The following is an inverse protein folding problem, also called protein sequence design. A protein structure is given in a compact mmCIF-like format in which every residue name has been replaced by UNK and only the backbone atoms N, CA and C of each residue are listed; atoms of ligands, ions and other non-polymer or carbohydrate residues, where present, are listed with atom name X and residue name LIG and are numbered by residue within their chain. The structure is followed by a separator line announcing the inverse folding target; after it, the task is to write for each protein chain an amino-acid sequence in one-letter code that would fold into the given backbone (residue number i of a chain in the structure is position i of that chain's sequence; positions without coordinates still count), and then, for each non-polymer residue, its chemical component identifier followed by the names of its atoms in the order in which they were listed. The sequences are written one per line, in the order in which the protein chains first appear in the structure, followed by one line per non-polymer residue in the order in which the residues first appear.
data_IF_685903868801
#
_entry.id   IF_685903868801
#
_cell.length_a   1.000
_cell.length_b   1.000
_cell.length_c   1.000
_cell.angle_alpha   90.00
_cell.angle_beta   90.00
_cell.angle_gamma   90.00
#
_symmetry.space_group_name_H-M   'P 1'
#
loop_
_entity.id
_entity.type
_entity.pdbx_description
1 polymer ?
#
# COMPACT_ATOMS: atom_id res chain seq x y z
N UNK A 1 4.63 -38.89 27.47
CA UNK A 1 5.58 -37.92 26.55
C UNK A 1 5.20 -38.14 25.03
N UNK A 2 4.75 -39.02 24.36
CA UNK A 2 4.40 -39.72 23.05
C UNK A 2 2.82 -38.60 23.20
N UNK A 3 1.99 -38.74 23.58
CA UNK A 3 0.87 -38.03 23.57
C UNK A 3 0.83 -35.92 22.83
N UNK A 4 2.08 -36.09 23.61
CA UNK A 4 2.10 -33.69 23.80
C UNK A 4 3.19 -33.95 22.12
N UNK A 5 3.77 -34.58 21.69
CA UNK A 5 4.20 -34.53 20.53
C UNK A 5 3.12 -34.12 19.39
N UNK A 6 2.07 -35.79 19.82
CA UNK A 6 0.52 -35.09 18.89
C UNK A 6 0.13 -34.00 18.51
N UNK A 7 0.03 -33.77 19.79
CA UNK A 7 -1.38 -32.20 19.80
C UNK A 7 -0.49 -31.24 19.19
N UNK A 8 0.75 -30.94 19.67
CA UNK A 8 1.39 -29.74 18.93
C UNK A 8 1.74 -29.99 17.33
N UNK A 9 2.21 -31.23 16.61
CA UNK A 9 2.34 -31.73 15.54
C UNK A 9 0.75 -30.89 14.52
N UNK A 10 -0.60 -31.29 15.41
CA UNK A 10 -1.86 -31.15 14.67
C UNK A 10 -2.08 -29.50 14.59
N UNK A 11 -1.53 -29.02 15.50
CA UNK A 11 -1.91 -27.99 15.33
C UNK A 11 -0.77 -27.06 14.14
N UNK A 12 0.45 -27.17 13.63
CA UNK A 12 1.19 -27.18 13.09
C UNK A 12 0.54 -27.47 11.38
N UNK A 13 -0.05 -28.71 11.64
CA UNK A 13 -0.43 -29.19 10.35
C UNK A 13 -1.93 -28.70 10.15
N UNK A 14 -2.80 -28.71 10.88
CA UNK A 14 -3.97 -27.53 10.19
C UNK A 14 -3.57 -26.16 9.98
N UNK A 15 -2.55 -25.66 10.68
CA UNK A 15 -1.90 -24.22 10.20
C UNK A 15 -1.82 -24.25 9.02
N UNK A 16 -0.62 -25.38 8.67
CA UNK A 16 -0.07 -25.30 7.28
C UNK A 16 -1.09 -25.59 6.29
N UNK A 17 -1.85 -26.30 6.69
CA UNK A 17 -3.08 -27.01 5.33
C UNK A 17 -3.54 -25.54 5.68
N UNK A 18 -4.16 -24.48 6.45
CA UNK A 18 -5.20 -23.55 6.49
C UNK A 18 -4.67 -22.60 5.20
N UNK A 19 -3.18 -22.26 5.49
CA UNK A 19 -2.22 -21.36 4.80
C UNK A 19 -1.50 -21.89 3.46
N UNK A 20 -1.88 -22.99 3.07
CA UNK A 20 -0.98 -23.68 1.98
C UNK A 20 -1.66 -22.75 0.87
N UNK A 21 -2.81 -22.40 0.83
CA UNK A 21 -3.31 -21.74 -1.02
C UNK A 21 -2.72 -20.32 -0.68
N UNK A 22 -2.54 -19.63 0.69
CA UNK A 22 -2.38 -18.27 0.86
C UNK A 22 -1.54 -17.68 -0.31
N UNK A 23 -0.02 -18.12 -0.29
CA UNK A 23 0.46 -17.59 -1.25
C UNK A 23 0.55 -17.76 -2.92
N UNK A 24 -0.39 -18.35 -3.05
CA UNK A 24 -1.34 -18.76 -4.73
C UNK A 24 -2.25 -18.02 -5.30
N UNK A 25 -3.32 -17.78 -3.64
CA UNK A 25 -3.95 -16.65 -4.21
C UNK A 25 -3.46 -15.34 -4.07
N UNK A 26 -2.84 -15.32 -3.14
CA UNK A 26 -2.19 -13.65 -2.71
C UNK A 26 -1.40 -12.98 -4.27
N UNK A 27 -0.76 -14.25 -5.20
CA UNK A 27 0.36 -14.06 -6.36
C UNK A 27 -1.16 -14.02 -7.38
N UNK A 28 -1.76 -14.29 -6.82
CA UNK A 28 -2.89 -14.31 -8.30
C UNK A 28 -3.68 -12.81 -8.28
N UNK A 29 -3.62 -12.51 -7.24
CA UNK A 29 -4.38 -11.24 -6.78
C UNK A 29 -3.18 -10.12 -7.17
N UNK A 30 -2.36 -9.68 -6.66
CA UNK A 30 -0.92 -9.60 -6.71
C UNK A 30 -1.01 -8.95 -8.97
N UNK A 31 -0.56 -10.18 -9.09
CA UNK A 31 -0.11 -10.08 -10.79
C UNK A 31 -1.62 -9.52 -11.52
N UNK A 32 -3.14 -9.72 -11.12
CA UNK A 32 -4.07 -8.95 -11.55
C UNK A 32 -4.38 -7.58 -11.59
N UNK A 33 -4.03 -7.21 -10.40
CA UNK A 33 -3.53 -5.80 -9.98
C UNK A 33 -2.14 -5.34 -10.75
N UNK A 34 -1.59 -5.86 -10.74
CA UNK A 34 -0.44 -5.23 -11.70
C UNK A 34 -0.62 -5.45 -13.10
N UNK A 35 -1.98 -6.42 -13.66
CA UNK A 35 -2.31 -6.33 -15.25
C UNK A 35 -2.73 -5.40 -15.43
N UNK A 36 -3.96 -4.80 -14.17
CA UNK A 36 -5.03 -4.06 -14.59
C UNK A 36 -3.98 -2.57 -14.45
N UNK A 37 -2.81 -2.24 -13.76
CA UNK A 37 -1.93 -1.25 -13.53
C UNK A 37 -1.13 -0.57 -14.88
N UNK A 38 -0.88 -1.83 -15.76
CA UNK A 38 -0.10 -1.39 -17.23
C UNK A 38 -1.47 -0.90 -18.08
N UNK A 39 -2.83 -1.30 -17.96
CA UNK A 39 -3.30 -1.15 -18.55
C UNK A 39 -4.04 0.02 -18.42
N UNK A 40 -4.51 0.17 -17.11
CA UNK A 40 -4.20 2.24 -16.38
C UNK A 40 -3.41 2.94 -16.56
N UNK A 41 -2.11 2.49 -17.38
CA UNK A 41 -0.77 3.42 -17.26
C UNK A 41 -1.23 3.63 -18.93
N UNK A 42 -1.29 2.92 -19.83
CA UNK A 42 -1.59 2.99 -21.28
C UNK A 42 -2.65 3.81 -21.98
N UNK A 43 -3.70 3.50 -20.82
CA UNK A 43 -5.07 4.00 -21.16
C UNK A 43 -5.36 5.78 -20.56
N UNK A 44 -3.89 5.63 -19.63
CA UNK A 44 -4.23 7.17 -18.94
C UNK A 44 -3.18 8.09 -20.06
N UNK A 45 -2.16 7.50 -20.60
CA UNK A 45 -0.91 8.00 -21.71
C UNK A 45 -2.26 8.50 -22.84
N UNK A 46 -3.17 7.31 -23.26
CA UNK A 46 -3.85 7.59 -24.23
C UNK A 46 -4.68 8.88 -24.28
N UNK A 47 -5.26 8.81 -22.82
CA UNK A 47 -6.56 9.74 -22.36
C UNK A 47 -5.33 11.19 -22.14
N UNK A 48 -4.35 11.26 -22.25
CA UNK A 48 -3.62 12.65 -22.18
C UNK A 48 -3.46 13.21 -23.32
N UNK A 49 -2.95 12.24 -24.44
CA UNK A 49 -2.85 12.60 -25.69
C UNK A 49 -3.99 13.24 -26.09
N UNK A 50 -5.58 12.22 -25.89
CA UNK A 50 -6.73 12.47 -26.61
C UNK A 50 -7.23 14.40 -25.75
N UNK A 51 -6.66 13.95 -24.39
CA UNK A 51 -6.80 15.67 -23.74
C UNK A 51 -6.46 16.86 -24.43
N UNK A 52 -4.94 16.41 -25.02
CA UNK A 52 -4.05 17.34 -25.37
C UNK A 52 -4.46 17.87 -26.95
N UNK A 53 -5.24 17.02 -27.64
CA UNK A 53 -5.43 17.50 -28.49
C UNK A 53 -6.63 17.85 -29.04
N UNK A 54 -7.73 18.07 -27.73
CA UNK A 54 -8.49 18.80 -27.52
C UNK A 54 -8.88 20.02 -27.31
N UNK A 55 -7.79 19.82 -26.45
CA UNK A 55 -7.18 21.85 -25.93
C UNK A 55 -6.82 22.28 -26.78
N UNK A 56 -5.93 21.49 -27.98
CA UNK A 56 -5.54 21.94 -28.97
C UNK A 56 -6.26 22.90 -30.28
N UNK A 57 -7.63 22.21 -30.05
CA UNK A 57 -8.62 22.79 -31.29
C UNK A 57 -9.56 23.66 -30.95
N UNK A 58 -9.58 24.55 -31.36
CA UNK A 58 -10.22 26.15 -30.84
C UNK A 58 -11.76 26.04 -30.10
N UNK A 59 -11.64 26.40 -29.41
CA UNK A 59 -13.04 26.54 -28.36
C UNK A 59 -14.30 26.65 -28.91
N UNK A 60 -14.90 25.94 -28.65
CA UNK A 60 -16.83 26.06 -29.31
C UNK A 60 -17.21 27.38 -29.05
N UNK A 61 -16.92 28.33 -28.45
CA UNK A 61 -17.72 29.53 -28.29
C UNK A 61 -16.44 30.55 -29.52
N UNK A 62 -15.79 30.47 -30.51
CA UNK A 62 -15.26 30.60 -31.33
C UNK A 62 -15.48 29.55 -32.64
N UNK A 63 -15.64 28.98 -32.35
CA UNK A 63 -16.51 28.35 -33.44
C UNK A 63 -17.88 28.28 -33.58
N UNK A 64 -18.56 28.58 -35.20
CA UNK A 64 -19.95 28.55 -35.36
C UNK A 64 -20.64 27.53 -35.11
N UNK A 65 -20.14 25.76 -35.20
CA UNK A 65 -20.72 24.97 -34.53
C UNK A 65 -19.78 23.85 -34.84
N UNK A 66 -20.29 23.23 -33.86
CA UNK A 66 -19.40 22.08 -33.32
C UNK A 66 -19.00 20.75 -34.48
N UNK A 67 -17.59 20.33 -35.01
CA UNK A 67 -17.08 19.49 -35.86
C UNK A 67 -17.33 17.98 -35.57
N UNK A 68 -17.65 17.29 -36.47
CA UNK A 68 -17.75 16.12 -35.71
C UNK A 68 -16.83 15.32 -35.17
N UNK A 69 -14.99 15.74 -35.61
CA UNK A 69 -14.16 15.60 -35.23
C UNK A 69 -14.26 16.11 -33.83
N UNK A 70 -14.56 17.28 -33.16
CA UNK A 70 -14.64 17.38 -31.71
C UNK A 70 -15.53 16.67 -31.00
N UNK A 71 -16.80 16.76 -31.44
CA UNK A 71 -17.67 15.38 -31.05
C UNK A 71 -17.56 14.17 -30.49
N UNK A 72 -16.98 13.56 -31.75
CA UNK A 72 -15.82 11.78 -31.70
C UNK A 72 -14.48 11.92 -30.66
N UNK A 73 -14.06 13.38 -30.46
CA UNK A 73 -12.80 13.09 -29.83
C UNK A 73 -13.40 13.57 -28.31
N UNK A 74 -14.67 14.39 -27.94
CA UNK A 74 -14.87 14.28 -26.46
C UNK A 74 -15.51 13.19 -25.84
N UNK A 75 -16.26 12.79 -26.87
CA UNK A 75 -17.00 10.96 -26.90
C UNK A 75 -15.34 9.73 -26.40
N UNK A 76 -14.89 10.31 -27.04
CA UNK A 76 -13.51 9.17 -26.66
C UNK A 76 -12.95 9.58 -25.39
N UNK A 77 -12.75 10.41 -25.15
CA UNK A 77 -11.77 11.20 -24.01
C UNK A 77 -13.29 10.72 -22.51
N UNK A 78 -14.46 11.06 -22.76
CA UNK A 78 -14.94 10.92 -21.71
C UNK A 78 -15.48 9.19 -21.59
N UNK A 79 -15.36 8.15 -22.40
CA UNK A 79 -15.42 6.93 -22.53
C UNK A 79 -14.31 6.47 -21.84
N UNK A 80 -12.59 6.91 -22.20
CA UNK A 80 -11.48 6.72 -21.83
C UNK A 80 -11.68 6.81 -20.13
N UNK A 81 -12.03 8.33 -19.63
CA UNK A 81 -12.24 8.77 -18.49
C UNK A 81 -12.82 7.46 -17.90
N UNK A 82 -14.20 7.22 -18.46
CA UNK A 82 -15.15 6.28 -17.81
C UNK A 82 -14.34 4.61 -17.28
N UNK A 83 -13.73 4.46 -18.08
CA UNK A 83 -13.23 3.17 -18.05
C UNK A 83 -11.96 3.13 -17.43
N UNK A 84 -10.97 4.14 -17.14
CA UNK A 84 -10.12 4.04 -16.30
C UNK A 84 -10.81 4.65 -14.74
N UNK A 85 -11.65 5.07 -14.35
CA UNK A 85 -11.98 5.18 -13.51
C UNK A 85 -12.45 3.31 -13.19
N UNK A 86 -13.38 2.71 -13.77
CA UNK A 86 -13.76 1.52 -13.68
C UNK A 86 -12.52 0.47 -13.14
N UNK A 87 -11.44 0.75 -14.15
CA UNK A 87 -9.92 -0.47 -13.57
C UNK A 87 -9.32 0.14 -11.94
N UNK A 88 -9.78 1.51 -11.91
CA UNK A 88 -9.01 1.73 -10.42
C UNK A 88 -10.41 1.28 -9.39
N UNK A 89 -11.25 1.35 -10.02
CA UNK A 89 -11.94 0.53 -8.86
C UNK A 89 -11.84 -1.29 -8.40
N UNK A 90 -11.74 -1.65 -9.60
CA UNK A 90 -11.09 -3.10 -9.77
C UNK A 90 -9.88 -3.40 -8.81
N UNK A 91 -8.83 -2.51 -9.25
CA UNK A 91 -8.00 -2.73 -8.36
C UNK A 91 -8.10 -2.33 -6.78
N UNK A 92 -8.91 -1.10 -6.35
CA UNK A 92 -9.03 -1.16 -4.88
C UNK A 92 -10.07 -2.37 -4.32
N UNK A 93 -11.16 -2.67 -5.04
CA UNK A 93 -11.64 -4.24 -4.73
C UNK A 93 -10.45 -6.15 -4.55
N UNK A 94 -9.60 -5.33 -5.51
CA UNK A 94 -8.71 -6.60 -5.76
C UNK A 94 -7.81 -6.25 -4.21
N UNK A 95 -7.58 -5.19 -4.35
CA UNK A 95 -6.63 -5.11 -2.66
C UNK A 95 -7.53 -5.34 -1.57
N UNK A 96 -8.39 -4.85 -1.70
CA UNK A 96 -9.32 -4.83 -0.56
C UNK A 96 -9.34 -6.51 -0.17
N UNK A 97 -9.49 -7.35 -1.00
CA UNK A 97 -10.01 -9.06 -1.45
C UNK A 97 -8.27 -9.38 -0.94
N UNK A 98 -7.31 -9.37 -0.91
CA UNK A 98 -6.06 -9.45 -0.14
C UNK A 98 -5.71 -8.93 1.37
N UNK A 99 -6.42 -7.98 1.31
CA UNK A 99 -6.51 -7.45 2.70
C UNK A 99 -6.79 -8.58 3.93
N UNK A 100 -8.11 -8.49 2.91
CA UNK A 100 -9.52 -9.38 3.56
C UNK A 100 -8.88 -11.27 4.05
N UNK A 101 -8.17 -11.46 3.09
CA UNK A 101 -7.85 -12.61 2.57
C UNK A 101 -6.34 -12.86 4.11
N UNK A 102 -5.58 -11.83 3.99
CA UNK A 102 -4.42 -11.47 5.16
C UNK A 102 -5.36 -11.76 6.76
N UNK A 103 -5.67 -10.98 6.69
CA UNK A 103 -6.98 -10.57 7.97
C UNK A 103 -7.00 -11.92 8.58
N UNK A 104 -7.38 -12.69 7.62
CA UNK A 104 -8.34 -13.98 8.11
C UNK A 104 -7.41 -15.22 8.41
N UNK A 105 -6.30 -14.92 7.67
CA UNK A 105 -5.11 -15.84 8.32
C UNK A 105 -4.70 -15.88 9.63
N UNK A 106 -4.20 -13.93 9.46
CA UNK A 106 -3.73 -13.74 10.55
C UNK A 106 -4.27 -13.66 12.05
N UNK A 107 -6.25 -13.57 12.23
CA UNK A 107 -7.09 -14.05 13.04
C UNK A 107 -6.96 -15.20 13.46
N UNK A 108 -6.83 -16.21 12.30
CA UNK A 108 -7.40 -17.61 12.52
C UNK A 108 -5.53 -17.97 13.19
N UNK A 109 -4.30 -17.49 13.03
CA UNK A 109 -3.17 -17.93 13.43
C UNK A 109 -3.24 -17.51 15.08
N UNK A 110 -3.42 -16.56 15.26
CA UNK A 110 -3.82 -16.13 16.53
C UNK A 110 -4.82 -16.95 17.35
N UNK A 111 -5.81 -17.31 16.85
CA UNK A 111 -6.85 -17.94 17.63
C UNK A 111 -6.12 -19.49 17.73
N UNK A 112 -5.65 -19.82 17.30
CA UNK A 112 -4.53 -21.27 17.25
C UNK A 112 -3.48 -21.35 17.68
N UNK A 113 -3.10 -20.13 17.90
CA UNK A 113 -1.69 -19.80 19.15
C UNK A 113 -2.48 -19.43 20.37
N UNK A 114 -3.27 -18.81 20.26
CA UNK A 114 -4.13 -19.14 21.49
C UNK A 114 -4.96 -20.17 22.39
N UNK A 115 -5.35 -21.41 21.42
CA UNK A 115 -5.87 -22.70 22.18
C UNK A 115 -4.10 -23.46 22.26
N UNK A 116 -2.95 -23.27 21.52
CA UNK A 116 -1.89 -24.09 22.06
C UNK A 116 -2.00 -23.41 23.62
N UNK A 117 -1.55 -22.26 23.68
CA UNK A 117 -0.72 -21.75 24.79
C UNK A 117 -1.96 -21.85 25.79
N UNK A 118 -3.30 -22.02 25.76
CA UNK A 118 -4.32 -23.44 27.02
C UNK A 118 -3.93 -24.17 27.23
N UNK A 119 -3.70 -24.86 26.47
CA UNK A 119 -3.17 -26.40 26.15
C UNK A 119 -1.93 -26.69 26.97
N UNK A 120 -1.05 -25.86 26.84
CA UNK A 120 0.18 -26.17 27.52
C UNK A 120 0.17 -25.59 28.95
N UNK A 121 -0.33 -24.53 29.30
CA UNK A 121 -0.85 -24.47 30.63
C UNK A 121 -1.71 -25.21 31.54
N UNK A 122 -2.74 -26.02 30.70
CA UNK A 122 -3.29 -26.98 31.26
C UNK A 122 -2.60 -28.20 31.25
N UNK A 123 -1.30 -28.18 30.54
CA UNK A 123 -0.57 -29.48 30.54
C UNK A 123 0.82 -29.74 31.51
N UNK A 124 1.49 -28.29 31.63
CA UNK A 124 2.48 -28.15 32.59
C UNK A 124 2.15 -26.81 33.83
N UNK A 125 1.80 -27.14 34.56
CA UNK A 125 0.85 -26.11 35.44
C UNK A 125 1.67 -25.85 36.56
N UNK A 126 3.46 -26.35 36.62
CA UNK A 126 3.83 -25.81 37.39
C UNK A 126 5.53 -25.81 36.74
N UNK A 127 5.18 -25.72 35.68
CA UNK A 127 6.68 -25.56 34.82
C UNK A 127 6.67 -24.13 33.95
N UNK A 128 7.08 -23.57 34.83
CA UNK A 128 7.23 -22.17 35.03
C UNK A 128 7.52 -21.25 33.64
N UNK A 129 6.32 -21.07 32.83
CA UNK A 129 6.56 -20.01 31.80
C UNK A 129 6.67 -18.98 32.01
N UNK A 130 7.41 -18.21 33.29
CA UNK A 130 7.99 -16.98 33.71
C UNK A 130 8.84 -16.76 32.33
N UNK A 131 9.67 -17.78 31.26
CA UNK A 131 10.56 -17.20 30.12
C UNK A 131 9.85 -17.16 29.16
N UNK A 132 8.47 -17.01 29.09
CA UNK A 132 7.77 -16.47 27.82
C UNK A 132 7.22 -15.39 28.24
N UNK A 133 6.78 -14.98 29.27
CA UNK A 133 6.37 -13.43 29.55
C UNK A 133 6.65 -12.39 28.41
N UNK A 134 7.89 -12.62 28.48
CA UNK A 134 8.82 -11.26 27.72
C UNK A 134 8.55 -11.56 26.20
N UNK A 135 8.09 -12.70 25.75
CA UNK A 135 7.78 -12.51 24.32
C UNK A 135 5.75 -12.97 24.39
N UNK A 136 4.96 -12.96 25.09
CA UNK A 136 3.78 -12.84 25.02
C UNK A 136 3.60 -11.14 23.78
N UNK A 137 3.31 -12.34 22.74
CA UNK A 137 2.72 -10.68 21.86
C UNK A 137 1.50 -9.81 22.83
N UNK A 138 2.02 -8.98 22.62
CA UNK A 138 0.99 -7.85 23.20
C UNK A 138 -0.30 -7.91 22.54
N UNK A 139 -1.33 -8.48 23.62
CA UNK A 139 -2.57 -8.01 23.07
C UNK A 139 -3.42 -7.09 22.78
N UNK A 140 -2.44 -6.13 23.51
CA UNK A 140 -3.41 -4.99 22.92
C UNK A 140 -2.75 -4.20 22.24
N UNK A 141 -1.82 -4.89 20.96
CA UNK A 141 -1.51 -4.67 19.74
C UNK A 141 -2.41 -5.43 18.76
N UNK A 142 -3.34 -5.77 18.76
CA UNK A 142 -4.33 -6.31 17.90
C UNK A 142 -5.19 -5.43 17.30
N UNK A 143 -5.32 -4.16 17.69
CA UNK A 143 -5.50 -2.95 16.75
C UNK A 143 -4.16 -2.55 15.92
N UNK A 144 -3.94 -2.59 14.58
CA UNK A 144 -2.79 -2.38 13.98
C UNK A 144 -2.94 -1.10 13.94
N UNK A 145 -1.75 -0.29 14.85
CA UNK A 145 -1.67 1.25 15.19
C UNK A 145 -1.67 1.79 13.21
N UNK A 146 -1.11 1.47 12.85
CA UNK A 146 -1.29 1.70 11.23
C UNK A 146 -2.46 1.94 10.55
N UNK A 147 -3.67 0.92 10.92
CA UNK A 147 -4.50 1.37 9.89
C UNK A 147 -5.18 2.06 10.47
N UNK A 148 -5.46 2.21 12.15
CA UNK A 148 -6.17 3.67 12.54
C UNK A 148 -5.53 4.63 11.63
N UNK A 149 -3.90 4.85 12.07
CA UNK A 149 -2.87 5.67 11.18
C UNK A 149 -3.48 6.26 9.94
N UNK A 150 -3.44 5.00 9.10
CA UNK A 150 -3.76 5.35 7.78
C UNK A 150 -5.24 5.71 7.30
N UNK A 151 -6.04 5.34 8.28
CA UNK A 151 -7.51 5.65 8.06
C UNK A 151 -7.98 6.99 8.63
N UNK A 152 -7.09 7.50 8.72
CA UNK A 152 -7.33 9.11 10.00
C UNK A 152 -6.14 10.08 9.26
N UNK A 153 -5.44 9.46 8.80
CA UNK A 153 -4.63 10.23 7.28
C UNK A 153 -5.18 10.64 5.88
N UNK A 154 -5.80 9.29 5.71
CA UNK A 154 -6.99 9.31 4.68
C UNK A 154 -8.13 10.62 4.73
N UNK A 155 -8.70 10.14 5.71
CA UNK A 155 -9.68 11.43 6.05
C UNK A 155 -9.18 12.51 6.32
N UNK A 156 -7.99 12.85 6.54
CA UNK A 156 -7.61 14.68 7.19
C UNK A 156 -7.27 14.74 5.31
N UNK A 157 -6.38 14.01 4.52
CA UNK A 157 -6.40 13.79 2.90
C UNK A 157 -7.31 14.38 2.10
N UNK A 158 -8.60 14.12 2.82
CA UNK A 158 -10.20 13.90 2.00
C UNK A 158 -10.77 15.32 2.74
N UNK A 159 -10.20 15.90 3.66
CA UNK A 159 -10.53 16.86 4.06
C UNK A 159 -10.24 17.84 3.36
N UNK A 160 -11.26 18.64 2.64
CA UNK A 160 -10.77 19.56 1.41
C UNK A 160 -11.17 21.16 3.21
N UNK A 161 -9.58 21.67 2.99
CA UNK A 161 -9.20 22.78 3.65
C UNK A 161 -10.21 24.12 3.72
N UNK A 162 -10.59 24.52 5.31
CA UNK A 162 -11.72 25.37 4.98
C UNK A 162 -11.41 26.84 4.13
N UNK A 163 -12.66 26.91 3.00
CA UNK A 163 -12.35 28.03 2.25
C UNK A 163 -11.70 29.29 3.00
N UNK A 164 -10.52 29.94 2.80
CA UNK A 164 -9.76 31.21 3.09
C UNK A 164 -10.80 32.21 3.34
N UNK A 165 -11.19 32.42 4.56
CA UNK A 165 -12.04 34.07 5.08
C UNK A 165 -11.85 35.19 4.05
N UNK A 166 -12.92 36.33 3.70
CA UNK A 166 -12.74 37.28 3.23
C UNK A 166 -11.51 38.14 4.10
N UNK A 167 -10.37 38.32 3.04
CA UNK A 167 -9.77 39.05 3.53
C UNK A 167 -9.97 40.47 4.13
N UNK A 168 -10.45 41.04 5.32
CA UNK A 168 -10.83 42.34 6.17
C UNK A 168 -9.97 43.20 5.71
N UNK A 169 -10.13 44.24 5.01
CA UNK A 169 -9.12 45.04 4.25
C UNK A 169 -8.81 46.16 5.54
N UNK A 170 -7.80 46.81 5.27
CA UNK A 170 -7.14 47.74 6.77
C UNK A 170 -7.52 48.99 6.70
N UNK A 171 -8.35 49.20 7.76
CA UNK A 171 -9.07 50.56 8.11
C UNK A 171 -7.80 51.65 7.67
N UNK A 172 -8.49 52.56 7.10
CA UNK A 172 -7.35 54.13 6.81
C UNK A 172 -8.14 54.56 7.51
N UNK A 173 -7.25 55.14 8.69
CA UNK A 173 -7.81 56.50 9.53
C UNK A 173 -8.01 57.57 8.01
N UNK A 174 -9.27 58.46 7.83
CA UNK A 174 -9.24 59.87 7.46
C UNK A 174 -10.71 60.54 7.73
N UNK A 175 -9.78 61.50 8.71
CA UNK A 175 -10.23 62.73 9.21
C UNK A 175 -12.13 63.37 8.44
N UNK A 176 -12.42 63.69 9.22
CA UNK A 176 -13.53 64.49 9.41
C UNK A 176 -13.52 65.71 8.56
N UNK A 177 -14.57 66.40 7.48
CA UNK A 177 -15.24 67.22 7.65
C UNK A 177 -16.60 67.39 6.70
N UNK A 178 -17.53 68.17 7.49
CA UNK A 178 -18.52 68.55 6.73
C UNK A 178 -18.65 69.23 5.46
N UNK A 179 -20.02 68.95 4.80
CA UNK A 179 -20.55 70.06 4.36
C UNK A 179 -22.49 69.45 3.84
N UNK A 180 -22.83 70.67 3.94
CA UNK A 180 -24.73 70.07 3.77
C UNK A 180 -25.14 70.19 2.56
N UNK A 181 -26.05 69.52 1.83
CA UNK A 181 -27.27 70.53 1.46
C UNK A 181 -28.29 69.57 1.03
N UNK A 182 -29.73 69.61 1.53
CA UNK A 182 -30.45 69.85 0.98
C UNK A 182 -31.88 69.11 -0.22
N UNK A 183 -32.40 68.28 -0.06
CA UNK A 183 -33.47 68.35 -0.67
C UNK A 183 -33.98 66.95 -0.68
N UNK A 184 -35.44 67.79 -0.13
CA UNK A 184 -37.30 66.94 -0.12
C UNK A 184 -37.49 65.48 -0.55
N UNK A 185 -38.05 64.72 0.21
CA UNK A 185 -39.40 64.32 0.48
C UNK A 185 -40.58 64.68 -1.02
N UNK A 186 -41.33 63.53 -0.81
CA UNK A 186 -42.37 62.66 -0.21
C UNK A 186 -42.77 61.10 -0.13
N UNK A 187 -43.52 60.64 0.37
CA UNK A 187 -44.82 60.18 1.22
C UNK A 187 -45.24 58.76 -0.06
N UNK A 188 -46.26 57.65 0.35
CA UNK A 188 -47.08 57.54 1.32
C UNK A 188 -46.48 56.22 2.36
N UNK A 189 -46.63 56.38 3.58
CA UNK A 189 -48.12 56.16 4.48
C UNK A 189 -48.78 54.96 3.64
N UNK A 190 -49.61 53.46 4.29
CA UNK A 190 -49.58 53.26 5.74
C UNK A 190 -49.50 51.79 5.42
N UNK A 191 -49.40 51.05 6.80
CA UNK A 191 -49.75 51.19 8.19
C UNK A 191 -50.65 50.25 8.71
N UNK A 192 -49.73 49.90 10.22
CA UNK A 192 -50.92 49.30 11.30
C UNK A 192 -50.87 47.55 11.13
N UNK A 193 -51.19 46.99 12.26
CA UNK A 193 -50.27 46.78 13.45
C UNK A 193 -50.29 45.62 13.55
N UNK A 194 -49.53 44.79 14.52
CA UNK A 194 -49.06 44.90 16.01
C UNK A 194 -49.28 43.93 17.07
N UNK A 195 -48.96 43.23 17.84
CA UNK A 195 -49.29 42.43 18.86
C UNK A 195 -48.12 40.83 19.02
N UNK A 196 -47.98 40.73 20.32
CA UNK A 196 -47.29 39.47 20.63
C UNK A 196 -48.51 38.69 21.30
N UNK A 197 -47.49 37.41 21.94
CA UNK A 197 -47.63 37.03 22.81
C UNK A 197 -47.29 35.06 22.85
N UNK A 198 -46.58 35.21 23.85
CA UNK A 198 -46.08 33.71 24.42
C UNK A 198 -47.48 31.97 23.97
N UNK A 199 -46.71 30.88 23.69
CA UNK A 199 -46.72 29.94 24.73
C UNK A 199 -47.50 28.74 23.98
N UNK A 200 -47.09 27.98 24.76
CA UNK A 200 -48.01 26.61 25.07
C UNK A 200 -47.77 25.22 23.78
N UNK A 201 -46.68 24.11 23.68
CA UNK A 201 -47.33 22.86 23.19
C UNK A 201 -49.00 22.44 22.76
N UNK A 202 -48.63 21.28 22.57
CA UNK A 202 -48.11 20.07 22.11
C UNK A 202 -48.89 18.56 21.40
N UNK A 203 -48.42 17.97 22.11
CA UNK A 203 -48.70 16.42 22.15
C UNK A 203 -48.04 15.66 20.77
N UNK A 204 -47.13 14.53 20.81
CA UNK A 204 -47.00 13.72 20.66
C UNK A 204 -48.63 12.51 19.79
N UNK A 205 -48.37 11.57 19.25
CA UNK A 205 -49.05 10.16 19.48
C UNK A 205 -47.59 9.13 19.01
N UNK A 206 -47.77 7.98 20.63
CA UNK A 206 -46.97 6.81 19.98
C UNK A 206 -47.52 6.18 18.93
N UNK A 207 -46.37 5.40 19.10
CA UNK A 207 -46.76 4.09 18.04
C UNK A 207 -45.34 2.95 18.02
N UNK A 208 -45.95 1.54 18.54
CA UNK A 208 -45.37 0.43 19.33
C UNK A 208 -44.11 0.00 18.83
N UNK A 209 -42.75 -0.32 19.17
CA UNK A 209 -41.88 -1.77 18.78
C UNK A 209 -42.59 -2.77 18.48
N UNK A 210 -42.59 -2.92 17.56
CA UNK A 210 -42.26 -4.83 17.60
C UNK A 210 -41.02 -5.29 17.27
N UNK A 211 -40.43 -6.04 17.55
CA UNK A 211 -39.29 -7.00 17.60
C UNK A 211 -40.20 -7.34 16.17
N UNK A 212 -39.10 -8.32 15.65
CA UNK A 212 -38.78 -9.22 14.41
C UNK A 212 -37.07 -9.30 13.82
N UNK A 213 -37.06 -10.62 14.44
CA UNK A 213 -35.66 -10.98 14.18
C UNK A 213 -35.50 -11.18 12.31
N UNK A 214 -34.65 -11.03 11.52
CA UNK A 214 -33.81 -11.20 10.38
C UNK A 214 -33.26 -12.06 9.93
N UNK A 215 -33.72 -13.24 9.90
CA UNK A 215 -33.05 -14.22 8.88
C UNK A 215 -32.01 -14.47 7.98
N UNK A 216 -31.18 -15.26 8.07
CA UNK A 216 -30.11 -15.47 6.85
C UNK A 216 -31.05 -15.75 5.56
N UNK A 217 -30.43 -15.05 4.02
CA UNK A 217 -30.97 -15.79 2.87
C UNK A 217 -29.68 -15.88 2.83
N UNK A 218 -29.59 -17.15 1.90
CA UNK A 218 -28.29 -17.30 1.13
C UNK A 218 -28.13 -16.73 -0.08
N UNK A 219 -26.53 -16.37 -0.72
CA UNK A 219 -26.28 -15.66 -1.88
C UNK A 219 -26.28 -16.43 -3.14
N UNK A 220 -27.04 -15.80 -3.87
CA UNK A 220 -27.36 -16.69 -5.33
C UNK A 220 -25.85 -16.34 -6.13
N UNK A 221 -25.28 -17.98 -6.20
CA UNK A 221 -24.04 -17.65 -7.43
C UNK A 221 -24.63 -17.83 -8.85
N UNK A 222 -24.52 -16.77 -9.49
CA UNK A 222 -24.66 -16.70 -11.03
C UNK A 222 -23.08 -16.86 -11.76
N UNK A 223 -23.45 -17.95 -12.35
CA UNK A 223 -22.71 -18.13 -13.51
C UNK A 223 -22.27 -17.87 -14.13
N UNK A 224 -20.97 -17.25 -14.42
CA UNK A 224 -20.40 -16.45 -15.43
C UNK A 224 -20.33 -17.48 -16.86
N UNK A 225 -20.90 -17.88 -18.16
CA UNK A 225 -20.43 -17.67 -19.15
C UNK A 225 -19.05 -17.44 -19.53
N UNK A 226 -17.91 -17.54 -19.65
CA UNK A 226 -16.96 -17.36 -20.39
C UNK A 226 -16.35 -18.02 -21.17
N UNK A 227 -17.23 -18.31 -22.52
CA UNK A 227 -16.84 -18.96 -23.51
C UNK A 227 -14.67 -19.18 -23.70
N UNK A 228 -14.71 -20.48 -24.22
CA UNK A 228 -13.22 -20.70 -24.55
C UNK A 228 -12.87 -20.01 -25.46
N UNK A 229 -11.66 -19.59 -25.62
CA UNK A 229 -10.84 -19.16 -26.58
C UNK A 229 -8.79 -19.78 -26.97
N UNK A 230 -9.17 -20.62 -27.77
CA UNK A 230 -8.02 -21.83 -27.77
C UNK A 230 -6.72 -20.73 -27.50
N UNK A 231 -5.77 -21.56 -26.93
CA UNK A 231 -4.57 -20.70 -26.71
C UNK A 231 -3.66 -20.76 -27.77
N UNK A 232 -3.68 -21.01 -28.86
CA UNK A 232 -2.88 -22.16 -30.31
C UNK A 232 -2.33 -21.08 -31.12
N UNK A 233 -2.34 -19.80 -30.99
CA UNK A 233 -1.82 -18.86 -31.93
C UNK A 233 -1.38 -17.66 -31.36
N UNK A 234 -0.43 -17.30 -30.62
CA UNK A 234 0.56 -16.03 -29.98
C UNK A 234 1.95 -16.81 -31.40
N UNK A 235 2.20 -15.52 -32.43
CA UNK A 235 3.62 -15.91 -32.99
C UNK A 235 4.48 -15.40 -32.15
N UNK A 236 5.69 -16.13 -31.96
CA UNK A 236 6.62 -16.47 -30.86
C UNK A 236 7.37 -14.79 -31.12
N UNK A 237 7.07 -14.00 -30.30
CA UNK A 237 8.30 -12.93 -30.06
C UNK A 237 9.66 -12.95 -29.89
N UNK A 238 10.62 -12.73 -31.12
CA UNK A 238 11.73 -13.44 -31.11
C UNK A 238 12.76 -11.70 -30.29
N UNK A 239 12.85 -11.95 -29.16
CA UNK A 239 13.06 -10.52 -28.45
C UNK A 239 15.14 -10.50 -28.71
N UNK A 240 15.13 -9.54 -29.35
CA UNK A 240 17.25 -9.37 -29.71
C UNK A 240 17.78 -9.30 -28.41
N UNK A 241 18.50 -10.34 -28.51
CA UNK A 241 19.39 -10.41 -26.66
C UNK A 241 20.86 -9.50 -27.26
N UNK A 242 20.93 -8.36 -27.00
CA UNK A 242 21.93 -7.90 -27.10
C UNK A 242 22.63 -8.65 -25.46
N UNK A 243 23.73 -9.27 -25.81
CA UNK A 243 24.25 -10.03 -24.92
C UNK A 243 25.57 -8.54 -24.10
N UNK A 244 25.18 -7.95 -23.49
CA UNK A 244 26.08 -6.65 -22.91
C UNK A 244 26.93 -7.53 -21.94
N UNK A 245 28.33 -8.27 -21.60
CA UNK A 245 28.89 -9.01 -21.36
C UNK A 245 28.93 -8.47 -19.65
N UNK A 246 28.54 -9.86 -19.25
CA UNK A 246 28.46 -9.19 -17.29
C UNK A 246 29.63 -8.60 -16.82
N UNK A 247 29.49 -7.62 -16.40
CA UNK A 247 30.28 -6.22 -15.64
C UNK A 247 31.22 -7.34 -14.33
N UNK A 248 32.37 -6.98 -14.33
CA UNK A 248 33.37 -8.25 -13.32
C UNK A 248 33.06 -7.21 -12.52
N UNK A 249 33.36 -7.46 -11.19
CA UNK A 249 33.77 -6.89 -9.79
C UNK A 249 34.57 -6.21 -9.79
N UNK A 250 34.71 -4.96 -9.17
CA UNK A 250 35.59 -4.02 -9.04
C UNK A 250 36.71 -4.73 -8.57
N UNK A 251 36.68 -5.80 -7.09
CA UNK A 251 37.70 -6.65 -6.71
C UNK A 251 37.34 -8.25 -6.74
N UNK A 252 38.09 -8.87 -7.47
CA UNK A 252 37.86 -10.41 -7.29
C UNK A 252 37.63 -10.73 -6.09
N UNK A 253 36.32 -11.84 -5.73
CA UNK A 253 35.95 -12.05 -4.19
C UNK A 253 37.13 -13.43 -3.67
N UNK A 254 36.76 -12.79 -2.11
CA UNK A 254 37.61 -13.95 -1.43
C UNK A 254 38.38 -15.55 -2.04
N UNK A 255 39.00 -16.16 -2.20
CA UNK A 255 39.55 -17.56 -2.26
C UNK A 255 38.54 -18.46 -1.52
N UNK A 256 37.75 -19.11 -2.60
CA UNK A 256 36.75 -20.39 -1.62
C UNK A 256 35.49 -19.64 -1.73
N UNK A 257 35.35 -18.64 -2.03
CA UNK A 257 33.61 -18.11 -1.77
C UNK A 257 32.58 -18.59 -3.20
N UNK A 258 32.01 -19.08 -2.74
CA UNK A 258 31.06 -19.68 -3.93
C UNK A 258 29.75 -18.29 -4.14
N UNK A 259 29.39 -18.62 -4.88
CA UNK A 259 28.31 -17.50 -5.37
C UNK A 259 27.11 -17.13 -4.87
N UNK A 260 26.75 -18.21 -4.31
CA UNK A 260 25.27 -18.57 -3.26
C UNK A 260 25.81 -19.35 -2.33
N UNK A 261 25.16 -19.70 -0.82
CA UNK A 261 25.49 -20.40 -0.25
C UNK A 261 24.12 -20.44 0.90
N UNK A 262 23.37 -21.37 1.53
CA UNK A 262 22.68 -22.01 2.46
C UNK A 262 23.05 -21.23 3.76
N UNK A 263 24.43 -20.74 4.11
CA UNK A 263 24.37 -20.00 5.28
C UNK A 263 25.65 -18.71 4.48
N UNK A 264 26.14 -18.03 5.34
CA UNK A 264 26.73 -17.33 5.71
C UNK A 264 28.26 -17.78 5.37
N UNK A 265 29.26 -17.52 4.38
CA UNK A 265 30.63 -18.03 3.81
C UNK A 265 31.38 -16.94 4.85
N UNK A 266 31.02 -15.90 5.10
CA UNK A 266 32.22 -14.74 6.29
C UNK A 266 31.95 -15.47 7.40
N UNK A 267 31.37 -16.33 8.03
CA UNK A 267 31.63 -17.40 9.35
C UNK A 267 32.69 -17.46 9.52
N UNK A 268 34.15 -16.90 9.57
CA UNK A 268 35.22 -16.74 9.53
C UNK A 268 35.72 -17.34 11.04
N UNK A 269 35.88 -18.34 11.69
CA UNK A 269 36.05 -18.49 13.21
C UNK A 269 34.64 -18.53 14.06
N UNK A 270 33.61 -18.09 13.52
CA UNK A 270 32.38 -18.28 14.09
C UNK A 270 31.98 -16.62 14.70
N UNK A 271 32.21 -16.05 14.38
CA UNK A 271 31.98 -14.74 14.47
C UNK A 271 31.33 -14.25 13.42
N UNK A 272 29.84 -13.90 12.88
CA UNK A 272 29.18 -13.22 11.96
C UNK A 272 29.24 -11.62 11.74
N UNK A 273 29.37 -11.07 11.28
CA UNK A 273 29.46 -9.58 11.28
C UNK A 273 28.41 -8.92 10.25
N UNK A 274 27.35 -8.99 11.08
CA UNK A 274 26.33 -8.15 10.47
C UNK A 274 26.19 -6.54 9.78
N UNK A 275 25.66 -5.97 9.08
CA UNK A 275 25.70 -5.16 8.69
C UNK A 275 24.77 -4.20 9.49
N UNK A 276 25.70 -3.46 10.20
CA UNK A 276 24.36 -2.52 11.60
C UNK A 276 24.43 -1.04 10.87
N UNK A 277 23.70 0.24 11.78
CA UNK A 277 22.88 1.52 10.83
C UNK A 277 24.27 1.79 11.23
N UNK A 278 25.59 1.79 12.04
CA UNK A 278 26.08 2.73 11.72
C UNK A 278 27.65 2.80 10.95
N UNK A 279 27.75 1.24 10.18
CA UNK A 279 27.94 1.02 9.44
C UNK A 279 27.60 1.97 8.40
N UNK A 280 26.36 2.19 7.91
CA UNK A 280 25.66 2.69 6.76
C UNK A 280 26.64 4.32 6.48
N UNK A 281 27.10 4.23 5.55
CA UNK A 281 28.49 5.25 4.98
C UNK A 281 28.73 5.10 3.22
N UNK A 282 30.23 5.96 2.84
CA UNK A 282 30.59 5.81 2.13
C UNK A 282 32.03 5.01 2.22
N UNK A 283 31.85 4.21 3.40
CA UNK A 283 33.20 3.66 3.66
C UNK A 283 32.98 1.80 3.10
N UNK A 284 31.40 1.60 2.62
CA UNK A 284 30.80 0.61 2.45
C UNK A 284 31.13 -0.04 0.91
N UNK A 285 31.47 1.26 -0.21
CA UNK A 285 31.59 1.16 -1.55
C UNK A 285 32.94 0.35 -1.80
N UNK A 286 32.90 -0.63 -2.67
CA UNK A 286 33.95 -1.65 -3.15
C UNK A 286 34.10 -2.89 -1.93
N UNK A 287 33.38 -2.59 -0.80
CA UNK A 287 33.22 -3.62 0.00
C UNK A 287 32.29 -5.06 -0.32
N UNK A 288 32.42 -6.34 -0.44
CA UNK A 288 32.07 -7.18 -0.80
C UNK A 288 31.19 -7.71 0.70
N UNK A 289 29.99 -8.08 0.46
CA UNK A 289 29.05 -8.45 1.22
C UNK A 289 28.15 -9.78 1.09
N UNK A 290 27.84 -10.66 1.92
CA UNK A 290 26.77 -11.67 1.76
C UNK A 290 25.06 -11.03 2.05
N UNK A 291 24.41 -11.22 0.74
CA UNK A 291 22.86 -11.06 0.87
C UNK A 291 22.13 -11.86 1.22
N UNK A 292 20.91 -11.89 2.03
CA UNK A 292 20.26 -13.16 2.33
C UNK A 292 18.52 -12.47 1.35
N UNK A 293 18.57 -13.49 0.67
CA UNK A 293 17.46 -13.53 0.19
C UNK A 293 16.27 -14.70 0.57
N UNK A 294 14.86 -14.25 1.52
CA UNK A 294 14.06 -15.11 1.92
C UNK A 294 13.02 -15.84 0.75
N UNK A 295 13.11 -15.21 -0.13
CA UNK A 295 11.96 -16.15 -1.05
C UNK A 295 12.67 -17.55 -1.20
N UNK A 296 14.54 -17.88 -1.60
CA UNK A 296 15.16 -18.99 -1.83
C UNK A 296 15.75 -19.59 -0.35
N UNK A 297 16.03 -18.60 0.77
CA UNK A 297 16.72 -18.57 1.68
C UNK A 297 18.11 -19.24 1.02
N UNK A 298 18.52 -18.25 0.40
CA UNK A 298 20.21 -18.47 -0.05
C UNK A 298 20.76 -17.01 0.52
N UNK A 299 21.98 -17.18 0.71
CA UNK A 299 23.00 -16.13 0.77
C UNK A 299 23.98 -16.34 -0.65
N UNK A 300 24.01 -14.77 -0.90
CA UNK A 300 24.09 -13.98 -2.90
C UNK A 300 25.59 -13.34 -2.10
N UNK A 301 26.85 -13.85 -2.38
CA UNK A 301 27.77 -12.89 -2.97
C UNK A 301 27.78 -11.65 -3.42
N UNK A 302 27.76 -10.39 -2.69
CA UNK A 302 27.60 -9.26 -3.85
C UNK A 302 28.96 -8.14 -3.46
N UNK A 303 29.10 -7.19 -4.50
CA UNK A 303 29.96 -6.11 -4.22
C UNK A 303 28.76 -5.01 -3.91
N UNK A 304 28.84 -3.80 -3.05
CA UNK A 304 28.08 -2.66 -2.91
C UNK A 304 29.04 -1.84 -3.78
N UNK A 305 28.23 -0.67 -4.62
CA UNK A 305 28.80 -0.40 -5.77
C UNK A 305 28.96 0.86 -5.85
N UNK A 306 27.37 1.38 -4.58
CA UNK A 306 27.29 2.63 -4.74
C UNK A 306 26.80 2.94 -3.45
N UNK A 307 26.78 3.84 -2.68
CA UNK A 307 25.95 4.08 -1.63
C UNK A 307 25.37 5.77 -1.24
N UNK A 308 23.98 5.69 -1.10
CA UNK A 308 23.07 7.09 -1.26
C UNK A 308 23.12 7.06 0.53
N UNK A 309 24.07 8.17 0.87
CA UNK A 309 24.06 8.40 2.46
C UNK A 309 22.38 9.05 2.58
N UNK A 310 21.65 9.78 1.92
CA UNK A 310 20.47 10.87 1.71
C UNK A 310 19.73 9.68 2.00
N UNK A 311 18.93 8.97 1.24
CA UNK A 311 18.15 7.88 0.81
C UNK A 311 18.61 6.89 1.88
N UNK A 312 19.63 6.20 2.29
CA UNK A 312 20.23 5.40 2.53
C UNK A 312 19.95 3.75 1.58
N UNK A 313 20.21 4.13 0.28
CA UNK A 313 20.08 2.83 -0.55
C UNK A 313 21.18 2.97 -0.97
N UNK A 314 21.29 1.63 -1.53
CA UNK A 314 22.71 0.67 -1.72
C UNK A 314 22.87 0.30 -3.61
N UNK A 315 23.24 0.43 -4.41
CA UNK A 315 23.74 0.30 -5.55
C UNK A 315 24.30 -1.02 -5.23
N UNK A 316 23.51 -2.96 -5.16
CA UNK A 316 24.84 -3.77 -5.64
C UNK A 316 25.29 -4.48 -6.72
N UNK A 317 26.10 -5.24 -6.80
CA UNK A 317 26.55 -5.74 -8.26
C UNK A 317 25.90 -7.46 -7.27
N UNK A 318 25.99 -8.23 -8.06
CA UNK A 318 25.83 -9.93 -8.11
C UNK A 318 26.65 -10.63 -9.31
N UNK A 319 27.26 -11.39 -8.57
CA UNK A 319 28.32 -12.35 -8.64
C UNK A 319 27.83 -12.90 -10.57
N UNK A 320 26.14 -12.49 -11.13
CA UNK A 320 25.99 -13.15 -12.04
C UNK A 320 26.48 -11.92 -13.03
N UNK A 321 26.32 -10.67 -12.68
CA UNK A 321 26.65 -9.52 -13.07
C UNK A 321 25.51 -8.36 -13.22
N UNK A 322 24.22 -9.20 -12.36
CA UNK A 322 23.37 -8.26 -12.47
C UNK A 322 23.75 -7.38 -11.29
N UNK A 323 22.57 -6.23 -11.04
CA UNK A 323 22.72 -5.11 -10.56
C UNK A 323 21.29 -4.76 -9.30
N UNK A 324 20.83 -4.33 -8.08
CA UNK A 324 20.07 -4.21 -7.64
C UNK A 324 19.76 -3.27 -6.92
N UNK A 325 19.13 -2.26 -6.50
CA UNK A 325 19.24 -1.14 -5.38
C UNK A 325 18.55 -1.40 -4.02
N UNK A 326 19.37 -1.66 -2.83
CA UNK A 326 18.82 -2.04 -1.90
C UNK A 326 18.83 -0.85 -0.93
N UNK A 327 17.49 -1.31 -0.04
CA UNK A 327 17.67 0.01 1.18
C UNK A 327 18.01 -0.75 2.57
N UNK A 328 19.69 0.11 2.46
CA UNK A 328 20.59 -0.74 3.61
C UNK A 328 20.20 -0.77 4.94
N UNK A 329 19.07 0.06 5.49
CA UNK A 329 18.51 0.76 6.57
C UNK A 329 17.22 -0.68 6.99
N UNK A 330 16.59 -1.05 6.22
CA UNK A 330 15.81 -2.41 6.14
C UNK A 330 16.62 -3.57 6.29
N UNK A 331 17.72 -3.82 5.42
CA UNK A 331 18.65 -4.99 5.16
C UNK A 331 19.21 -5.18 6.57
N UNK A 332 20.05 -4.07 7.18
CA UNK A 332 20.83 -4.14 8.32
C UNK A 332 19.34 -4.10 9.66
N UNK A 333 18.53 -3.53 9.72
CA UNK A 333 17.13 -3.93 10.70
C UNK A 333 17.29 -6.09 10.64
N UNK A 334 16.85 -6.30 9.66
CA UNK A 334 16.07 -8.03 9.58
C UNK A 334 17.70 -8.60 9.35
N UNK A 335 18.93 -8.08 9.18
CA UNK A 335 20.26 -8.60 9.89
C UNK A 335 20.24 -9.83 8.48
N UNK A 336 20.06 -9.40 7.27
CA UNK A 336 19.65 -9.60 6.00
C UNK A 336 21.04 -9.43 5.35
N UNK A 337 22.10 -8.79 5.82
CA UNK A 337 23.41 -8.68 5.14
C UNK A 337 25.12 -8.60 5.78
N UNK A 338 25.43 -10.18 5.80
CA UNK A 338 26.49 -10.09 6.35
C UNK A 338 27.79 -9.51 5.43
N UNK A 339 28.82 -8.50 5.99
CA UNK A 339 30.00 -8.13 5.55
C UNK A 339 31.27 -8.89 5.71
N UNK A 340 31.53 -9.33 4.74
CA UNK A 340 32.99 -9.82 4.52
C UNK A 340 33.84 -9.02 4.81
N UNK A 341 34.96 -9.72 6.27
CA UNK A 341 36.50 -8.56 6.51
C UNK A 341 37.71 -8.57 5.27
N UNK A 342 37.88 -7.50 5.51
CA UNK A 342 38.82 -7.15 4.67
C UNK A 342 39.94 -7.57 4.59
N UNK A 343 40.56 -8.50 5.68
CA UNK A 343 41.65 -9.50 6.34
C UNK A 343 41.87 -10.57 4.87
N UNK A 344 40.44 -10.91 4.84
CA UNK A 344 40.74 -11.94 3.55
C UNK A 344 40.61 -11.89 2.13
N UNK A 345 40.89 -10.82 1.95
CA UNK A 345 41.42 -10.83 0.81
C UNK A 345 43.37 -10.30 0.32
N UNK A 346 43.75 -10.78 1.83
CA UNK A 346 45.26 -11.08 1.96
C UNK A 346 46.06 -12.44 0.74
#
# INVERSE_FOLDING_TARGET
MALHNSANVMYLESFVESTNSLPLELQRVLNNIKALDEKCNDLSAELQTNVQLLLAMPPLYRQPAPTPEYEDLVNRVASSQKLLLQFAEEKVQLAQQAHQLLEYHALELERVTDDLDKELRKNNPDGGLEYLQDFALDTARGKTPRLEEFNMSLQQELALPPAPAPAVAPSKKASVANVASKGKRPRDEDGNAGGAVAGAAPSQPHVKKKASAAAMQPLNTQASTFDDYGLDSLPAYDEPAAAEAPVPFMRPPPPGYKASSQKPQAATGGLVRYLCQDDIGEALVGRHAELFWPDDNLWYLIEIQEVQVGSREARVLYSTGDFETLNLEETARDMHMVLIPENLYT
#
